data_IF_908752157953
#
_entry.id   IF_908752157953
#
_cell.length_a   1.000
_cell.length_b   1.000
_cell.length_c   1.000
_cell.angle_alpha   90.00
_cell.angle_beta   90.00
_cell.angle_gamma   90.00
#
_symmetry.space_group_name_H-M   'P 1'
#
loop_
_entity.id
_entity.type
_entity.pdbx_description
1 polymer ?
#
# COMPACT_ATOMS: atom_id res chain seq x y z
N UNK A 1 1.36 -32.92 14.22
CA UNK A 1 0.93 -31.83 14.32
C UNK A 1 1.80 -30.87 13.55
N UNK A 2 1.04 -30.17 12.46
CA UNK A 2 1.64 -29.60 11.22
C UNK A 2 1.24 -28.44 11.50
N UNK A 3 1.72 -26.68 11.08
CA UNK A 3 1.24 -25.99 11.70
C UNK A 3 0.32 -25.04 10.65
N UNK A 4 -0.75 -24.38 11.30
CA UNK A 4 -1.74 -23.91 10.89
C UNK A 4 -1.25 -22.19 10.30
N UNK A 5 -0.23 -22.44 9.02
CA UNK A 5 -0.27 -21.59 7.95
C UNK A 5 0.62 -21.49 6.94
N UNK A 6 0.96 -22.88 6.96
CA UNK A 6 1.05 -23.56 5.83
C UNK A 6 0.24 -23.26 4.88
N UNK A 7 0.39 -22.16 3.60
CA UNK A 7 -0.46 -22.13 2.17
C UNK A 7 0.42 -23.16 1.78
N UNK A 8 -0.33 -24.54 1.69
CA UNK A 8 0.73 -25.56 1.29
C UNK A 8 0.41 -26.00 -0.04
N UNK A 9 1.63 -25.18 -0.59
CA UNK A 9 1.98 -25.50 -1.91
C UNK A 9 2.76 -27.14 -2.01
N UNK A 10 2.05 -28.05 -1.34
CA UNK A 10 2.61 -29.48 -1.35
C UNK A 10 1.74 -30.47 -2.01
N UNK A 11 0.70 -29.83 -2.93
CA UNK A 11 -0.15 -30.89 -3.95
C UNK A 11 0.01 -30.16 -5.63
N UNK A 12 0.92 -29.55 -6.07
CA UNK A 12 0.63 -29.36 -7.11
C UNK A 12 2.07 -28.48 -7.73
N UNK A 13 3.21 -30.06 -7.25
CA UNK A 13 4.21 -30.24 -8.02
C UNK A 13 3.80 -30.66 -9.85
N UNK A 14 3.18 -29.35 -10.54
CA UNK A 14 2.93 -29.18 -11.57
C UNK A 14 3.79 -27.97 -12.03
N UNK A 15 4.53 -28.25 -13.29
CA UNK A 15 5.27 -27.09 -13.31
C UNK A 15 4.43 -25.39 -14.15
N UNK A 16 3.27 -25.80 -14.01
CA UNK A 16 2.20 -24.67 -14.04
C UNK A 16 2.38 -23.98 -13.26
N UNK A 17 2.06 -24.21 -12.23
CA UNK A 17 1.92 -24.05 -10.70
C UNK A 17 3.66 -22.82 -10.40
N UNK A 18 4.33 -23.20 -10.77
CA UNK A 18 5.87 -22.31 -10.30
C UNK A 18 5.82 -21.49 -11.25
N UNK A 19 5.36 -21.37 -12.60
CA UNK A 19 5.01 -20.43 -13.24
C UNK A 19 4.03 -19.44 -13.04
N UNK A 20 3.36 -19.64 -12.47
CA UNK A 20 1.41 -18.92 -12.19
C UNK A 20 2.16 -18.36 -10.36
N UNK A 21 3.12 -18.78 -9.63
CA UNK A 21 3.00 -18.38 -8.78
C UNK A 21 4.70 -16.91 -8.84
N UNK A 22 5.48 -17.05 -10.24
CA UNK A 22 6.10 -16.50 -10.32
C UNK A 22 6.06 -15.17 -10.91
N UNK A 23 4.37 -15.29 -11.81
CA UNK A 23 4.14 -14.25 -12.32
C UNK A 23 3.20 -13.62 -11.49
N UNK A 24 2.23 -14.39 -10.52
CA UNK A 24 1.70 -13.52 -9.14
C UNK A 24 2.80 -12.82 -8.29
N UNK A 25 4.03 -12.78 -8.01
CA UNK A 25 5.00 -12.05 -7.10
C UNK A 25 5.33 -11.33 -8.13
N UNK A 26 5.33 -10.72 -9.55
CA UNK A 26 6.04 -9.49 -10.05
C UNK A 26 4.83 -8.53 -10.07
N UNK A 27 3.20 -9.75 -10.49
CA UNK A 27 1.95 -8.61 -10.19
C UNK A 27 1.84 -8.14 -8.77
N UNK A 28 2.13 -8.89 -7.88
CA UNK A 28 2.07 -7.84 -6.20
C UNK A 28 2.72 -7.11 -6.16
N UNK A 29 4.37 -7.08 -6.73
CA UNK A 29 5.42 -6.31 -6.96
C UNK A 29 4.65 -4.68 -7.84
N UNK A 30 4.06 -4.97 -8.50
CA UNK A 30 4.00 -3.95 -9.60
C UNK A 30 2.64 -3.41 -8.56
N UNK A 31 0.89 -3.93 -8.28
CA UNK A 31 0.47 -3.58 -7.52
C UNK A 31 0.69 -3.00 -6.12
N UNK A 32 1.52 -3.02 -5.21
CA UNK A 32 2.21 -2.66 -4.14
C UNK A 32 2.70 -1.40 -4.92
N UNK A 33 3.60 -1.12 -5.54
CA UNK A 33 4.14 -0.16 -6.15
C UNK A 33 3.20 0.94 -6.10
N UNK A 34 2.34 0.54 -7.17
CA UNK A 34 0.97 1.13 -7.98
C UNK A 34 0.14 1.96 -6.45
N UNK A 35 0.03 1.12 -5.22
CA UNK A 35 -0.84 1.23 -4.21
C UNK A 35 -0.29 2.20 -3.21
N UNK A 36 1.20 2.10 -2.88
CA UNK A 36 1.85 2.41 -2.41
C UNK A 36 2.07 4.65 -2.76
N UNK A 37 1.85 4.23 -4.59
CA UNK A 37 1.90 5.56 -5.12
C UNK A 37 0.75 6.46 -5.03
N UNK A 38 -0.08 5.94 -4.66
CA UNK A 38 -1.29 6.51 -4.49
C UNK A 38 -1.84 6.81 -3.25
N UNK A 39 -1.35 6.15 -2.28
CA UNK A 39 -1.55 6.22 -0.73
C UNK A 39 -0.78 7.63 -0.62
N UNK A 40 0.68 7.47 -0.95
CA UNK A 40 1.58 9.12 -0.71
C UNK A 40 0.81 9.89 -1.76
N UNK A 41 0.38 10.02 -2.67
CA UNK A 41 -0.65 10.74 -3.15
C UNK A 41 -1.98 11.42 -2.42
N UNK A 42 -2.99 10.68 -1.82
CA UNK A 42 -3.60 10.78 -0.97
C UNK A 42 -3.07 11.31 0.30
N UNK A 43 -1.90 11.08 1.09
CA UNK A 43 -1.60 11.31 2.30
C UNK A 43 -0.95 12.84 1.80
N UNK A 44 -0.15 13.02 0.75
CA UNK A 44 0.03 14.85 0.28
C UNK A 44 -0.99 15.53 0.56
N UNK A 45 -2.12 15.04 -0.34
CA UNK A 45 -3.48 15.99 -0.54
C UNK A 45 -3.94 16.26 0.26
N UNK A 46 -4.27 15.11 1.87
CA UNK A 46 -4.70 15.43 3.12
C UNK A 46 -3.98 16.23 3.96
N UNK A 47 -2.59 16.47 3.41
CA UNK A 47 -1.34 16.66 4.69
C UNK A 47 -1.61 18.34 3.93
N UNK A 48 -1.51 18.48 2.65
CA UNK A 48 -1.73 19.74 2.22
C UNK A 48 -3.31 20.68 2.28
N UNK A 49 -4.24 19.72 2.46
CA UNK A 49 -5.73 20.24 2.82
C UNK A 49 -5.61 20.82 4.68
N UNK A 50 -5.35 20.07 5.23
CA UNK A 50 -4.67 20.24 6.41
C UNK A 50 -3.97 20.89 7.42
N UNK A 51 -2.76 21.68 6.59
CA UNK A 51 -2.37 22.64 6.94
C UNK A 51 -2.58 23.75 5.79
N UNK A 52 -3.62 23.72 4.89
CA UNK A 52 -4.42 25.14 4.73
C UNK A 52 -5.31 25.15 5.70
N UNK A 53 -6.25 24.44 6.41
CA UNK A 53 -7.00 24.73 7.39
C UNK A 53 -6.73 25.21 8.52
N UNK A 54 -5.15 24.80 9.09
CA UNK A 54 -4.65 25.53 10.32
C UNK A 54 -4.19 26.50 10.18
N UNK A 55 -3.63 27.19 8.79
CA UNK A 55 -2.52 28.49 8.43
C UNK A 55 -4.16 29.29 8.51
N UNK A 56 -5.35 29.14 7.85
CA UNK A 56 -6.62 29.83 8.09
C UNK A 56 -6.62 30.16 9.72
N UNK A 57 -6.89 28.96 10.28
CA UNK A 57 -6.94 28.99 11.60
C UNK A 57 -6.13 30.07 12.69
N UNK A 58 -4.99 29.74 12.39
CA UNK A 58 -3.77 30.51 13.01
C UNK A 58 -3.92 31.96 12.44
N UNK A 59 -4.00 32.34 11.29
CA UNK A 59 -4.48 33.80 10.73
C UNK A 59 -4.99 34.33 11.62
N UNK A 60 -5.83 33.96 12.77
CA UNK A 60 -6.90 34.58 14.12
C UNK A 60 -5.49 34.64 15.38
N UNK A 61 -4.22 34.54 15.48
CA UNK A 61 -3.44 35.14 16.38
C UNK A 61 -3.42 36.94 15.84
N UNK A 62 -4.09 37.50 16.51
CA UNK A 62 -4.42 39.06 16.86
C UNK A 62 -2.72 39.51 16.93
N UNK A 63 -1.98 39.89 15.77
CA UNK A 63 -0.83 41.23 15.59
C UNK A 63 -1.49 42.10 15.79
N UNK A 64 -2.06 42.77 16.82
CA UNK A 64 -2.66 43.95 17.59
C UNK A 64 -2.27 43.73 18.86
#
# INVERSE_FOLDING_TARGET
>A
AANHSQLNFQDNSSPIIEELIGFHDQALMVALAICSLVLYLLTHILTEKLSSSTADAQGMVPMM
#
